data_IF_847667308995
#
_entry.id   IF_847667308995
#
_cell.length_a   1.000
_cell.length_b   1.000
_cell.length_c   1.000
_cell.angle_alpha   90.00
_cell.angle_beta   90.00
_cell.angle_gamma   90.00
#
_symmetry.space_group_name_H-M   'P 1'
#
loop_
_entity.id
_entity.type
_entity.pdbx_description
1 polymer ?
#
# COMPACT_ATOMS: atom_id res chain seq x y z
N UNK A 1 -9.49 -4.14 7.59
CA UNK A 1 -8.63 -3.27 8.56
C UNK A 1 -8.73 -1.79 8.56
N UNK A 2 -8.79 -0.82 9.52
CA UNK A 2 -8.50 0.68 9.23
C UNK A 2 -7.60 1.33 9.35
N UNK A 3 -7.06 1.66 8.26
CA UNK A 3 -5.63 2.76 8.84
C UNK A 3 -6.09 4.58 8.69
N UNK A 4 -4.99 5.16 8.96
CA UNK A 4 -5.31 6.71 8.81
C UNK A 4 -3.67 7.04 7.96
N UNK A 5 -3.55 8.02 7.44
CA UNK A 5 -2.42 8.05 6.80
C UNK A 5 -2.60 9.84 6.06
N UNK A 6 -1.90 10.93 6.42
CA UNK A 6 -2.08 11.71 6.35
C UNK A 6 -2.87 12.32 6.92
N UNK A 7 -4.36 13.09 6.47
CA UNK A 7 -5.54 13.26 6.91
C UNK A 7 -6.71 12.42 6.12
N UNK A 8 -6.09 10.90 6.04
CA UNK A 8 -7.24 10.84 4.95
C UNK A 8 -7.18 9.02 5.91
N UNK A 9 -8.68 8.73 5.65
CA UNK A 9 -8.81 7.16 6.52
C UNK A 9 -9.05 6.37 5.36
N UNK A 10 -8.32 5.25 5.25
CA UNK A 10 -8.54 4.03 4.43
C UNK A 10 -9.20 2.69 5.02
N UNK A 11 -9.71 1.92 4.35
CA UNK A 11 -10.05 0.53 4.67
C UNK A 11 -9.64 -0.50 3.96
N UNK A 12 -8.47 -1.50 4.66
CA UNK A 12 -7.54 -1.91 3.28
C UNK A 12 -7.48 -3.36 4.01
N UNK A 13 -7.13 -4.17 2.87
CA UNK A 13 -6.88 -5.48 2.80
C UNK A 13 -5.61 -5.60 3.39
N UNK A 14 -5.28 -6.39 4.29
CA UNK A 14 -3.98 -6.85 4.38
C UNK A 14 -3.21 -8.07 3.82
N UNK A 15 -1.44 -7.69 3.06
CA UNK A 15 -1.11 -8.42 2.39
C UNK A 15 -0.36 -9.27 2.69
N UNK A 16 0.30 -10.33 3.87
CA UNK A 16 1.66 -10.41 4.84
C UNK A 16 1.96 -11.64 4.01
N UNK A 17 1.39 -12.61 3.49
CA UNK A 17 2.00 -13.89 2.88
C UNK A 17 2.85 -13.28 1.67
N UNK A 18 3.72 -14.18 0.76
CA UNK A 18 4.25 -13.94 -0.62
C UNK A 18 3.22 -14.16 -1.17
N UNK A 19 1.99 -15.13 -1.32
CA UNK A 19 0.97 -15.32 -2.60
C UNK A 19 0.06 -13.98 -2.30
N UNK A 20 -0.32 -13.45 -1.27
CA UNK A 20 -1.02 -12.18 -0.86
C UNK A 20 -0.40 -11.25 -1.54
N UNK A 21 1.20 -11.47 -1.18
CA UNK A 21 1.52 -9.70 -2.15
C UNK A 21 1.81 -9.92 -3.37
N UNK A 22 2.08 -11.02 -4.29
CA UNK A 22 1.88 -11.13 -5.78
C UNK A 22 0.96 -10.96 -6.36
N UNK A 23 -0.15 -11.37 -5.40
CA UNK A 23 -1.45 -11.00 -6.24
C UNK A 23 -1.83 -9.50 -6.51
N UNK A 24 -1.63 -8.94 -5.18
CA UNK A 24 -1.95 -7.23 -4.94
C UNK A 24 -2.83 -7.15 -5.43
N UNK A 25 -3.57 -5.77 -6.04
CA UNK A 25 -5.01 -6.16 -7.09
C UNK A 25 -5.31 -6.65 -8.26
N UNK A 26 -4.31 -7.32 -8.62
CA UNK A 26 -4.81 -7.92 -9.78
C UNK A 26 -6.00 -8.74 -10.20
N UNK A 27 -6.60 -8.77 -10.88
CA UNK A 27 -8.13 -9.20 -11.18
C UNK A 27 -9.11 -8.26 -10.77
N UNK A 28 -8.89 -6.85 -9.91
CA UNK A 28 -9.93 -6.11 -9.44
C UNK A 28 -9.85 -5.29 -10.80
N UNK A 29 -11.55 -4.58 -10.91
CA UNK A 29 -11.48 -3.63 -11.87
C UNK A 29 -11.82 -2.44 -11.45
N UNK A 30 -11.84 -2.14 -10.18
CA UNK A 30 -11.77 -0.71 -9.73
C UNK A 30 -11.68 -0.65 -8.30
N UNK A 31 -11.61 -0.01 -7.81
CA UNK A 31 -11.41 0.47 -6.37
C UNK A 31 -11.90 1.33 -5.14
N UNK A 32 -12.33 1.03 -4.65
CA UNK A 32 -13.26 2.76 -3.72
C UNK A 32 -12.61 3.15 -3.19
N UNK A 33 -13.13 4.74 -3.42
CA UNK A 33 -12.17 5.65 -3.15
C UNK A 33 -11.30 5.49 -1.43
N UNK A 34 -11.87 5.02 -0.75
CA UNK A 34 -11.70 4.79 0.76
C UNK A 34 -11.26 3.51 1.06
N UNK A 35 -11.25 2.56 0.01
CA UNK A 35 -10.33 1.39 -0.28
C UNK A 35 -8.83 1.27 -0.47
N UNK A 36 -8.15 0.26 0.10
CA UNK A 36 -6.54 -0.12 -0.60
C UNK A 36 -6.45 -1.14 -0.34
N UNK A 37 -5.03 -1.47 -0.75
CA UNK A 37 -4.33 -2.97 0.42
C UNK A 37 -3.27 -2.68 0.56
N UNK A 38 -2.93 -3.08 2.04
CA UNK A 38 -1.36 -2.64 2.92
C UNK A 38 -0.60 -3.97 2.58
N UNK A 39 0.99 -3.60 2.14
CA UNK A 39 1.59 -4.90 2.16
C UNK A 39 2.49 -4.33 3.45
N UNK A 40 2.31 -5.45 4.34
CA UNK A 40 3.51 -5.59 5.51
C UNK A 40 4.64 -6.77 5.15
N UNK A 41 5.90 -6.11 5.36
CA UNK A 41 6.63 -7.04 4.95
C UNK A 41 7.86 -7.07 6.61
N UNK A 42 8.18 -8.41 6.65
CA UNK A 42 8.86 -8.43 8.29
C UNK A 42 9.71 -7.31 8.80
N UNK A 43 10.96 -6.98 7.96
CA UNK A 43 11.83 -5.92 8.30
C UNK A 43 12.07 -4.85 6.81
N UNK A 44 12.67 -3.89 6.63
CA UNK A 44 12.80 -3.02 6.28
C UNK A 44 13.92 -3.56 5.11
N UNK A 45 13.37 -3.43 3.96
CA UNK A 45 13.97 -4.09 2.29
C UNK A 45 13.64 -3.17 1.49
N UNK A 46 14.70 -3.24 0.58
CA UNK A 46 14.47 -2.72 -0.98
C UNK A 46 13.20 -3.33 -1.73
N UNK A 47 12.38 -2.72 -1.98
CA UNK A 47 11.15 -3.68 -2.55
C UNK A 47 10.65 -2.81 -4.01
N UNK A 48 10.18 -3.51 -4.63
CA UNK A 48 9.64 -3.19 -6.16
C UNK A 48 8.53 -3.77 -6.45
N UNK A 49 7.72 -2.93 -6.84
CA UNK A 49 5.92 -3.10 -7.58
C UNK A 49 6.01 -3.22 -8.82
N UNK A 50 5.33 -3.63 -9.76
CA UNK A 50 5.05 -3.37 -10.93
C UNK A 50 3.37 -3.76 -11.10
N UNK A 51 3.01 -2.59 -12.18
CA UNK A 51 0.97 -2.62 -12.64
C UNK A 51 1.08 -4.04 -13.84
N UNK A 52 1.90 -5.24 -13.73
CA UNK A 52 1.49 -6.41 -14.60
C UNK A 52 -0.16 -7.11 -13.80
N UNK A 53 -1.17 -7.16 -14.84
CA UNK A 53 -2.04 -7.67 -14.56
C UNK A 53 -3.08 -6.84 -13.79
N UNK A 54 -2.76 -5.54 -13.62
CA UNK A 54 -3.31 -4.75 -12.87
C UNK A 54 -4.04 -3.62 -13.83
N UNK A 55 -5.36 -3.25 -13.31
CA UNK A 55 -6.23 -2.68 -14.47
C UNK A 55 -6.55 -1.10 -13.91
N UNK A 56 -6.22 -1.05 -12.55
CA UNK A 56 -6.53 0.03 -12.05
C UNK A 56 -5.18 0.79 -11.76
N UNK A 57 -5.44 2.39 -11.93
CA UNK A 57 -4.03 3.41 -12.11
C UNK A 57 -4.25 3.18 -10.25
N UNK A 58 -2.83 3.49 -9.91
CA UNK A 58 -2.69 3.59 -8.52
C UNK A 58 -1.83 4.85 -8.22
N UNK A 59 -2.00 4.60 -6.88
CA UNK A 59 -0.93 5.71 -5.57
C UNK A 59 -0.16 4.00 -5.18
N UNK A 60 1.34 4.57 -5.17
CA UNK A 60 1.84 3.05 -4.48
C UNK A 60 2.80 3.91 -3.42
N UNK A 61 2.78 3.76 -2.29
CA UNK A 61 3.24 4.41 -1.18
C UNK A 61 4.16 3.14 -0.44
N UNK A 62 5.34 3.85 -0.61
CA UNK A 62 6.24 3.51 0.17
C UNK A 62 6.68 3.93 1.56
N UNK A 63 6.47 2.95 2.78
CA UNK A 63 6.98 3.69 4.14
C UNK A 63 8.07 3.08 4.82
N UNK A 64 8.53 3.50 5.50
CA UNK A 64 9.61 2.82 6.43
C UNK A 64 9.34 2.32 7.56
N UNK A 65 10.27 1.70 8.57
CA UNK A 65 9.40 0.83 9.92
C UNK A 65 8.43 1.84 11.03
N UNK A 66 8.61 2.93 10.27
CA UNK A 66 7.97 3.79 11.61
C UNK A 66 6.59 4.25 10.91
N UNK A 67 6.53 4.05 9.58
CA UNK A 67 5.33 4.14 9.32
C UNK A 67 5.10 5.37 8.33
N UNK A 68 6.86 6.10 8.12
CA UNK A 68 6.59 7.08 7.59
C UNK A 68 6.98 7.55 6.06
N UNK A 69 6.26 7.92 5.21
CA UNK A 69 6.12 7.68 3.68
C UNK A 69 7.67 8.25 3.09
N UNK A 70 8.17 7.66 2.67
CA UNK A 70 9.58 7.59 1.89
C UNK A 70 9.11 8.22 0.78
N UNK A 71 8.22 7.78 -0.25
CA UNK A 71 7.69 8.19 -1.88
C UNK A 71 6.59 7.57 -2.03
N UNK A 72 5.44 8.21 -3.24
CA UNK A 72 3.94 7.98 -3.38
C UNK A 72 4.84 7.87 -5.40
N UNK A 73 4.91 6.61 -6.04
CA UNK A 73 4.92 6.23 -6.94
C UNK A 73 3.50 6.09 -7.93
N UNK A 74 3.71 6.84 -9.02
CA UNK A 74 2.23 6.41 -9.45
C UNK A 74 1.90 5.21 -10.45
N UNK A 75 1.15 4.21 -10.41
CA UNK A 75 1.69 3.05 -11.47
C UNK A 75 0.59 3.12 -12.32
N UNK A 76 0.98 3.29 -13.65
CA UNK A 76 -0.45 3.01 -14.71
C UNK A 76 -1.06 1.40 -15.11
N UNK A 77 -1.97 1.23 -15.34
CA UNK A 77 -2.42 -0.12 -15.69
C UNK A 77 -1.43 -0.72 -16.25
N UNK A 78 -1.14 -1.96 -16.48
CA UNK A 78 -0.50 -3.21 -17.29
C UNK A 78 0.92 -2.73 -17.49
N UNK A 79 1.41 -1.63 -17.00
CA UNK A 79 2.78 -1.07 -16.85
C UNK A 79 3.32 -2.25 -16.22
N UNK A 80 4.66 -2.57 -16.75
CA UNK A 80 5.66 -3.53 -16.39
C UNK A 80 7.16 -3.10 -15.92
N UNK A 81 7.15 -2.14 -15.40
CA UNK A 81 8.38 -0.84 -15.13
C UNK A 81 8.36 -1.46 -14.06
N UNK A 82 9.42 -1.73 -13.17
CA UNK A 82 9.53 -1.94 -11.98
C UNK A 82 9.63 -0.51 -11.33
N UNK A 83 8.52 -0.25 -9.93
CA UNK A 83 9.14 0.62 -8.91
C UNK A 83 9.19 0.47 -7.76
N UNK A 84 10.45 1.43 -8.05
CA UNK A 84 11.10 0.75 -6.33
C UNK A 84 11.62 1.62 -5.22
N UNK A 85 11.93 1.04 -4.33
CA UNK A 85 12.52 1.74 -3.11
C UNK A 85 13.07 1.10 -2.02
N UNK A 86 13.99 1.74 -1.40
CA UNK A 86 15.00 1.13 -0.59
C UNK A 86 14.35 1.40 0.76
N UNK A 87 14.39 0.66 1.75
CA UNK A 87 14.22 0.73 3.78
C UNK A 87 12.75 0.44 3.82
N UNK A 88 11.77 -0.28 2.90
CA UNK A 88 10.80 -0.10 2.79
C UNK A 88 9.77 -1.29 3.68
N UNK A 89 9.08 -0.95 4.96
CA UNK A 89 8.65 -2.10 5.37
C UNK A 89 6.86 -2.20 5.20
N UNK A 90 6.60 -1.15 4.62
CA UNK A 90 4.77 -0.83 4.83
C UNK A 90 5.04 -0.70 2.97
N UNK A 91 3.86 -1.45 2.48
CA UNK A 91 3.54 0.00 1.02
C UNK A 91 1.99 -0.32 0.94
N UNK A 92 1.23 0.64 0.99
CA UNK A 92 0.03 1.00 0.56
C UNK A 92 -0.62 1.51 -0.86
N UNK A 93 -1.44 0.78 -1.71
CA UNK A 93 -1.90 0.89 -2.50
C UNK A 93 -3.47 1.42 -2.58
N UNK A 94 -3.66 2.43 -3.51
CA UNK A 94 -4.63 3.32 -3.25
C UNK A 94 -5.05 3.85 -4.92
N UNK A 95 -6.16 4.12 -5.07
CA UNK A 95 -6.24 4.64 -6.47
C UNK A 95 -5.74 5.79 -6.64
N UNK A 96 -5.27 6.46 -8.02
CA UNK A 96 -4.47 7.58 -8.07
C UNK A 96 -4.94 9.01 -7.56
N UNK A 97 -3.73 9.95 -7.09
CA UNK A 97 -4.09 11.46 -6.83
C UNK A 97 -5.29 11.31 -5.13
N UNK A 98 -3.75 10.42 -4.97
CA UNK A 98 -4.74 10.50 -3.12
C UNK A 98 -4.56 11.47 -2.45
N UNK A 99 -3.23 12.30 -2.63
CA UNK A 99 -2.93 13.41 -1.92
C UNK A 99 -2.02 12.88 -1.16
N UNK A 100 -1.37 11.70 -0.90
CA UNK A 100 -0.09 11.03 0.54
C UNK A 100 0.65 11.93 -0.27
N UNK A 101 1.89 12.26 0.53
CA UNK A 101 2.86 12.74 -0.10
C UNK A 101 4.08 12.50 1.05
N UNK A 102 5.31 12.48 0.79
CA UNK A 102 6.07 12.06 1.51
C UNK A 102 5.98 12.96 2.84
N UNK A 103 6.95 12.27 4.01
CA UNK A 103 6.55 12.65 5.22
C UNK A 103 5.23 12.15 6.20
N UNK A 104 3.80 11.96 4.95
CA UNK A 104 2.92 11.65 6.14
C UNK A 104 3.27 10.60 6.54
N UNK A 105 1.80 10.17 7.45
CA UNK A 105 2.49 9.04 9.02
C UNK A 105 1.17 8.21 8.96
N UNK A 106 1.21 6.56 8.62
CA UNK A 106 0.87 5.88 8.73
C UNK A 106 0.59 5.53 9.97
N UNK A 107 -0.69 5.54 10.41
CA UNK A 107 -1.72 5.14 11.68
C UNK A 107 -2.52 3.45 11.41
N UNK A 108 -2.20 2.90 11.97
CA UNK A 108 -2.86 1.55 11.90
C UNK A 108 -4.14 1.38 13.55
N UNK A 109 -5.62 1.04 13.13
CA UNK A 109 -6.41 1.89 14.04
C UNK A 109 -6.70 0.60 14.76
N UNK A 110 -6.55 -0.85 14.58
CA UNK A 110 -7.26 -1.25 14.98
C UNK A 110 -6.59 -2.15 16.06
N UNK A 111 -6.98 -2.40 16.18
CA UNK A 111 -6.83 -3.10 16.73
C UNK A 111 -7.25 -4.01 17.16
N UNK A 112 -7.16 -4.08 17.37
CA UNK A 112 -7.72 -4.61 17.39
C UNK A 112 -7.33 -5.57 18.06
N UNK A 113 -8.44 -5.65 17.88
CA UNK A 113 -8.12 -6.37 18.43
C UNK A 113 -7.81 -7.09 18.94
N UNK A 114 -8.29 -7.07 18.70
CA UNK A 114 -8.33 -7.91 18.90
C UNK A 114 -8.04 -8.20 19.45
N UNK A 115 -7.43 -7.73 19.66
CA UNK A 115 -7.73 -8.39 20.61
C UNK A 115 -7.89 -9.01 20.91
N UNK A 116 -8.50 -9.08 20.93
CA UNK A 116 -8.02 -9.51 21.68
C UNK A 116 -8.67 -10.35 22.08
N UNK A 117 -8.81 -10.37 21.93
CA UNK A 117 -8.18 -11.20 22.00
C UNK A 117 -8.69 -12.10 22.73
#
# INVERSE_FOLDING_TARGET
MKIEIGDKEYNVEVARTEEEKVKGLQEKESLGEDEGMLFVYDEPQEIAFWMKDTAIPLDIVFMDEDGEVISVKQGQPYDETLLEEDGVMYVLEVNQNSGIQPGDELDMEDDDDDSQL
#
